data_IF_782176278538
#
_entry.id   IF_782176278538
#
_cell.length_a   1.000
_cell.length_b   1.000
_cell.length_c   1.000
_cell.angle_alpha   90.00
_cell.angle_beta   90.00
_cell.angle_gamma   90.00
#
_symmetry.space_group_name_H-M   'P 1'
#
loop_
_entity.id
_entity.type
_entity.pdbx_description
1 polymer ?
#
# COMPACT_ATOMS: atom_id res chain seq x y z
N UNK A 1 26.35 15.30 22.74
CA UNK A 1 27.23 14.55 21.60
C UNK A 1 26.55 13.13 21.18
N UNK A 2 25.34 12.88 20.67
CA UNK A 2 24.51 11.70 20.37
C UNK A 2 24.97 10.92 18.65
N UNK A 3 26.09 10.17 18.72
CA UNK A 3 26.01 9.87 17.48
C UNK A 3 25.04 9.23 17.07
N UNK A 4 23.87 9.38 15.91
CA UNK A 4 23.24 8.62 15.25
C UNK A 4 23.54 7.73 14.73
N UNK A 5 23.39 6.81 14.70
CA UNK A 5 24.28 5.60 14.31
C UNK A 5 23.22 5.29 12.65
N UNK A 6 22.79 6.12 12.02
CA UNK A 6 22.06 5.50 10.56
C UNK A 6 22.87 4.02 10.17
N UNK A 7 22.83 2.89 10.12
CA UNK A 7 22.42 2.09 9.85
C UNK A 7 22.19 1.60 8.60
N UNK A 8 22.87 1.52 7.50
CA UNK A 8 22.32 1.93 6.01
C UNK A 8 22.46 0.29 6.18
N UNK A 9 21.62 -0.64 5.77
CA UNK A 9 21.12 -2.10 5.36
C UNK A 9 21.56 -1.76 3.99
N UNK A 10 22.03 -2.93 3.80
CA UNK A 10 21.88 -2.99 2.55
C UNK A 10 21.30 -3.81 2.06
N UNK A 11 19.93 -3.38 0.62
CA UNK A 11 19.24 -4.59 0.21
C UNK A 11 19.08 -5.46 0.00
N UNK A 12 20.11 -6.56 -0.14
CA UNK A 12 20.94 -7.72 0.39
C UNK A 12 20.44 -8.87 1.31
N UNK A 13 20.72 -7.32 2.51
CA UNK A 13 20.46 -8.06 4.16
C UNK A 13 18.81 -8.02 4.22
N UNK A 14 17.93 -7.15 3.46
CA UNK A 14 16.39 -7.03 3.88
C UNK A 14 16.02 -8.14 2.96
N UNK A 15 16.70 -8.68 1.93
CA UNK A 15 16.33 -9.72 0.72
C UNK A 15 16.56 -10.91 2.02
N UNK A 16 18.15 -10.99 2.55
CA UNK A 16 17.87 -11.82 3.49
C UNK A 16 16.90 -12.45 4.35
N UNK A 17 16.91 -11.59 4.85
CA UNK A 17 15.86 -11.38 6.16
C UNK A 17 14.49 -12.12 5.65
N UNK A 18 13.93 -11.58 4.51
CA UNK A 18 12.60 -11.87 3.64
C UNK A 18 12.35 -13.02 3.23
N UNK A 19 13.30 -13.76 3.32
CA UNK A 19 13.12 -15.35 3.05
C UNK A 19 13.89 -16.23 3.72
N UNK A 20 13.51 -15.68 5.07
CA UNK A 20 13.78 -16.54 6.53
C UNK A 20 12.29 -17.30 6.58
N UNK A 21 12.57 -18.64 6.62
CA UNK A 21 10.81 -19.31 6.74
C UNK A 21 10.40 -18.84 7.58
N UNK A 22 9.15 -18.33 7.74
CA UNK A 22 8.21 -18.04 9.12
C UNK A 22 7.76 -19.32 9.94
N UNK A 23 7.40 -20.63 9.16
CA UNK A 23 7.26 -21.82 9.44
C UNK A 23 8.97 -22.02 10.67
N UNK A 24 9.92 -22.11 9.97
CA UNK A 24 11.00 -22.28 10.83
C UNK A 24 11.20 -21.01 12.01
N UNK A 25 10.97 -20.03 12.00
CA UNK A 25 10.55 -18.89 13.19
C UNK A 25 9.97 -19.37 14.22
N UNK A 26 8.80 -19.75 13.66
CA UNK A 26 7.85 -20.20 14.45
C UNK A 26 7.91 -21.47 15.55
N UNK A 27 8.85 -22.45 14.96
CA UNK A 27 9.13 -23.71 15.52
C UNK A 27 10.56 -23.35 16.58
N UNK A 28 11.29 -22.14 15.82
CA UNK A 28 12.25 -22.03 17.48
C UNK A 28 11.43 -21.17 18.20
N UNK A 29 10.04 -20.38 18.00
CA UNK A 29 9.44 -20.19 19.47
C UNK A 29 8.59 -20.75 20.09
N UNK A 30 8.90 -22.35 20.05
CA UNK A 30 8.11 -23.42 20.35
C UNK A 30 6.81 -23.83 19.62
N UNK A 31 6.52 -22.66 18.67
CA UNK A 31 4.99 -22.86 18.12
C UNK A 31 4.64 -23.69 16.67
N UNK A 32 4.09 -24.94 17.52
CA UNK A 32 4.28 -25.97 16.37
C UNK A 32 2.64 -25.82 15.78
N UNK A 33 2.67 -26.02 14.23
CA UNK A 33 1.43 -26.52 13.47
C UNK A 33 0.37 -27.08 14.09
N UNK A 34 -0.59 -26.74 13.76
CA UNK A 34 -2.02 -27.97 14.06
C UNK A 34 -1.92 -28.77 12.95
N UNK A 35 -1.05 -28.16 11.90
CA UNK A 35 -1.69 -28.81 10.20
C UNK A 35 -0.54 -28.36 9.44
N UNK A 36 0.50 -29.20 8.73
CA UNK A 36 1.21 -28.95 7.66
C UNK A 36 1.34 -29.60 6.94
N UNK A 37 1.72 -29.07 5.41
CA UNK A 37 1.35 -29.28 4.09
C UNK A 37 2.47 -28.69 3.26
N UNK A 38 2.78 -29.53 1.86
CA UNK A 38 3.99 -28.91 0.92
C UNK A 38 3.77 -26.92 1.19
N UNK A 39 2.16 -26.64 0.80
CA UNK A 39 2.25 -25.79 0.15
C UNK A 39 1.71 -24.94 1.46
N UNK A 40 1.37 -25.21 2.71
CA UNK A 40 1.18 -24.04 3.96
C UNK A 40 1.08 -24.96 5.08
N UNK A 41 1.28 -24.46 6.33
CA UNK A 41 1.02 -24.27 7.49
C UNK A 41 0.23 -23.73 8.48
N UNK A 42 -0.68 -24.40 9.35
CA UNK A 42 -1.92 -24.00 10.15
C UNK A 42 -1.94 -24.06 11.48
N UNK A 43 -2.06 -23.17 11.89
CA UNK A 43 -1.71 -22.43 13.73
C UNK A 43 -2.66 -22.25 13.95
N UNK A 44 -2.90 -22.57 15.60
CA UNK A 44 -3.61 -21.48 16.37
C UNK A 44 -2.66 -20.43 16.71
N UNK A 45 -3.46 -19.20 16.45
CA UNK A 45 -3.07 -17.53 16.50
C UNK A 45 -1.65 -17.73 17.57
N UNK A 46 -0.58 -17.35 17.20
CA UNK A 46 0.39 -16.96 17.94
C UNK A 46 0.49 -15.55 18.89
N UNK A 47 -0.72 -15.29 18.26
CA UNK A 47 -1.03 -13.35 18.37
C UNK A 47 -1.80 -13.00 19.45
N UNK A 48 -2.95 -14.07 19.55
CA UNK A 48 -3.69 -14.11 20.64
C UNK A 48 -4.19 -15.39 20.99
N UNK A 49 -5.18 -15.67 21.96
CA UNK A 49 -6.23 -16.95 22.53
C UNK A 49 -7.08 -17.21 21.59
N UNK A 50 -6.52 -18.31 20.65
CA UNK A 50 -6.79 -19.10 19.89
C UNK A 50 -7.41 -20.71 20.09
N UNK A 51 -8.89 -20.60 19.87
CA UNK A 51 -9.07 -21.71 19.87
C UNK A 51 -9.72 -22.68 18.97
N UNK A 52 -9.55 -22.19 18.06
CA UNK A 52 -9.86 -22.97 16.40
C UNK A 52 -8.44 -22.41 15.53
N UNK A 53 -7.77 -23.54 14.54
CA UNK A 53 -6.63 -22.89 14.18
C UNK A 53 -6.89 -21.89 13.05
N UNK A 54 -6.65 -20.74 13.18
CA UNK A 54 -7.13 -19.68 11.96
C UNK A 54 -5.58 -18.68 11.55
N UNK A 55 -4.54 -19.68 11.86
CA UNK A 55 -3.35 -18.71 11.74
C UNK A 55 -2.67 -19.47 10.50
N UNK A 56 -2.93 -18.87 9.35
CA UNK A 56 -1.75 -19.86 8.07
C UNK A 56 -0.62 -19.08 7.48
N UNK A 57 0.08 -19.79 7.27
CA UNK A 57 1.42 -19.30 6.93
C UNK A 57 1.40 -20.16 5.22
N UNK A 58 1.16 -19.63 4.65
CA UNK A 58 1.81 -19.93 3.09
C UNK A 58 3.41 -19.92 2.97
N UNK A 59 3.77 -21.55 2.90
CA UNK A 59 4.97 -21.81 2.80
C UNK A 59 5.94 -21.32 1.25
N UNK A 60 5.22 -21.61 0.02
CA UNK A 60 5.76 -20.94 -0.68
C UNK A 60 6.29 -19.29 -1.14
N UNK A 61 5.10 -18.62 -0.09
CA UNK A 61 4.84 -16.82 -0.49
C UNK A 61 5.90 -16.56 0.42
N UNK A 62 6.11 -17.89 1.93
CA UNK A 62 6.57 -16.82 2.95
C UNK A 62 5.85 -15.79 3.62
N UNK A 63 4.44 -16.20 4.23
CA UNK A 63 3.36 -14.73 4.15
C UNK A 63 2.61 -15.52 5.28
N UNK A 64 2.09 -14.91 6.13
CA UNK A 64 0.85 -15.05 7.28
C UNK A 64 0.05 -14.44 6.89
N UNK A 65 -1.36 -15.08 7.62
CA UNK A 65 -2.63 -14.33 7.60
C UNK A 65 -3.36 -15.13 8.86
N UNK A 66 -3.93 -14.31 9.61
CA UNK A 66 -4.60 -14.67 10.74
C UNK A 66 -6.31 -14.33 10.27
N UNK A 67 -7.13 -15.28 9.68
CA UNK A 67 -8.13 -15.16 9.48
C UNK A 67 -9.07 -14.85 10.25
N UNK A 68 -8.85 -14.57 11.56
CA UNK A 68 -10.08 -14.32 12.38
C UNK A 68 -10.05 -12.56 12.51
N UNK A 69 -8.22 -12.33 12.84
CA UNK A 69 -8.03 -10.46 12.05
C UNK A 69 -8.47 -9.70 11.07
N UNK A 70 -7.83 -10.62 10.09
CA UNK A 70 -8.33 -10.48 8.87
C UNK A 70 -6.73 -9.70 8.31
N UNK A 71 -5.71 -9.76 9.13
CA UNK A 71 -4.47 -9.62 9.23
C UNK A 71 -3.27 -10.75 8.45
N UNK A 72 -2.54 -9.86 7.88
CA UNK A 72 -1.19 -10.52 7.40
C UNK A 72 -0.36 -9.97 7.21
N UNK A 73 1.18 -10.91 6.88
CA UNK A 73 1.80 -10.16 6.54
C UNK A 73 3.67 -10.94 6.14
N UNK A 74 4.65 -10.29 6.31
CA UNK A 74 5.72 -11.57 6.37
C UNK A 74 6.51 -11.27 7.08
N UNK A 75 7.59 -12.17 7.50
CA UNK A 75 8.23 -12.41 8.73
C UNK A 75 8.58 -11.42 9.23
N UNK A 76 8.97 -10.02 8.93
CA UNK A 76 9.04 -8.55 9.63
C UNK A 76 7.93 -8.34 10.90
N UNK A 77 7.01 -8.40 9.90
CA UNK A 77 5.59 -7.96 10.52
C UNK A 77 5.08 -8.99 11.21
N UNK A 78 5.37 -10.40 11.27
CA UNK A 78 5.22 -11.40 12.61
C UNK A 78 5.96 -10.73 13.49
N UNK A 79 7.26 -10.71 13.20
CA UNK A 79 8.44 -10.62 14.85
C UNK A 79 8.17 -9.38 14.95
N UNK A 80 7.81 -8.21 15.03
CA UNK A 80 7.52 -6.66 15.22
C UNK A 80 5.80 -7.27 16.07
N UNK A 81 4.93 -8.21 15.58
CA UNK A 81 3.84 -8.29 16.54
C UNK A 81 4.39 -9.52 17.70
N UNK A 82 4.81 -10.21 17.44
CA UNK A 82 4.96 -11.67 18.50
C UNK A 82 6.08 -11.30 19.57
N UNK A 83 7.43 -10.24 18.90
CA UNK A 83 8.19 -9.82 20.05
C UNK A 83 8.14 -8.37 20.77
N UNK A 84 6.46 -7.45 20.21
CA UNK A 84 6.45 -6.48 20.47
C UNK A 84 7.51 -5.23 20.13
N UNK A 85 7.85 -5.70 18.83
CA UNK A 85 9.32 -4.94 18.86
C UNK A 85 9.31 -3.88 17.91
N UNK A 86 9.93 -3.01 17.70
CA UNK A 86 10.16 -1.96 16.56
C UNK A 86 10.44 -2.73 15.40
N UNK A 87 10.32 -2.30 14.16
CA UNK A 87 10.87 -2.58 12.34
C UNK A 87 12.82 -3.13 13.19
N UNK A 88 13.19 -2.30 13.39
CA UNK A 88 14.83 -2.05 13.42
C UNK A 88 15.21 -3.08 14.43
N UNK A 89 14.48 -3.50 15.57
CA UNK A 89 14.46 -4.47 16.52
C UNK A 89 14.23 -5.66 15.69
N UNK A 90 13.17 -5.39 15.25
CA UNK A 90 12.80 -6.80 14.37
C UNK A 90 13.72 -7.37 13.35
N UNK A 91 14.25 -6.51 12.68
CA UNK A 91 15.33 -6.62 11.39
C UNK A 91 16.59 -7.49 12.38
N UNK A 92 16.75 -6.71 13.23
CA UNK A 92 18.15 -7.14 14.32
C UNK A 92 17.68 -8.84 14.70
N UNK A 93 16.63 -8.91 15.32
CA UNK A 93 16.89 -10.16 15.82
C UNK A 93 16.95 -11.11 14.49
N UNK A 94 15.66 -10.91 13.79
CA UNK A 94 15.68 -12.02 12.14
C UNK A 94 17.23 -11.79 11.16
N UNK A 95 17.93 -10.86 11.60
CA UNK A 95 19.17 -10.61 10.96
C UNK A 95 20.19 -11.93 11.68
N UNK A 96 19.99 -12.04 13.23
CA UNK A 96 21.20 -12.68 13.43
C UNK A 96 20.76 -14.37 13.67
N UNK A 97 19.46 -15.11 13.36
CA UNK A 97 18.94 -15.76 13.05
C UNK A 97 18.72 -16.01 11.91
N UNK A 98 18.57 -15.79 10.62
CA UNK A 98 18.56 -16.04 9.53
C UNK A 98 19.36 -16.85 8.76
N UNK A 99 19.63 -17.82 8.39
CA UNK A 99 21.16 -19.05 8.03
C UNK A 99 22.04 -17.98 7.05
N UNK A 100 23.03 -18.43 7.09
CA UNK A 100 24.21 -17.89 6.00
C UNK A 100 24.26 -19.02 4.60
N UNK A 101 24.04 -18.59 3.61
CA UNK A 101 24.14 -19.19 2.56
C UNK A 101 24.80 -19.84 1.76
N UNK A 102 25.78 -20.69 2.82
CA UNK A 102 27.10 -21.36 3.01
C UNK A 102 26.74 -22.83 2.90
N UNK A 103 25.97 -23.47 3.31
CA UNK A 103 25.50 -24.57 3.88
C UNK A 103 24.27 -25.05 3.53
N UNK A 104 24.33 -25.80 2.06
CA UNK A 104 23.48 -26.43 1.65
C UNK A 104 24.21 -27.10 -0.02
N UNK A 105 25.15 -27.93 -0.23
CA UNK A 105 25.42 -28.38 -1.17
C UNK A 105 25.52 -29.94 -0.95
N UNK A 106 24.77 -30.34 -1.82
CA UNK A 106 24.53 -32.38 -2.21
C UNK A 106 23.62 -32.57 -1.85
N UNK A 107 23.25 -32.96 -2.86
CA UNK A 107 22.41 -34.46 -3.56
C UNK A 107 21.32 -34.06 -4.15
N UNK A 108 21.09 -34.32 -5.78
CA UNK A 108 21.11 -35.03 -6.31
C UNK A 108 21.03 -34.43 -8.01
N UNK A 109 21.83 -35.01 -8.64
CA UNK A 109 22.40 -34.78 -10.35
C UNK A 109 21.29 -35.56 -11.18
N UNK A 110 21.35 -34.45 -12.16
CA UNK A 110 20.81 -35.19 -13.60
C UNK A 110 19.91 -35.22 -14.02
N UNK A 111 19.38 -34.47 -14.68
CA UNK A 111 18.45 -34.61 -16.07
C UNK A 111 19.15 -33.26 -17.24
N UNK A 112 19.72 -33.19 -18.06
CA UNK A 112 20.31 -32.37 -18.67
C UNK A 112 19.21 -31.75 -19.91
N UNK A 113 18.34 -30.40 -19.95
CA UNK A 113 18.46 -30.16 -21.58
C UNK A 113 18.38 -28.72 -21.70
N UNK A 114 19.37 -28.24 -22.39
CA UNK A 114 20.20 -27.28 -22.64
C UNK A 114 18.73 -25.72 -23.35
N UNK A 115 18.64 -25.01 -22.18
CA UNK A 115 17.95 -23.79 -22.88
C UNK A 115 18.80 -22.60 -22.83
N UNK A 116 19.26 -21.95 -23.73
CA UNK A 116 19.84 -20.70 -23.67
C UNK A 116 19.57 -19.37 -22.71
N UNK A 117 20.72 -18.91 -22.03
CA UNK A 117 20.94 -18.20 -21.19
C UNK A 117 20.30 -16.42 -21.37
N UNK A 118 19.17 -15.98 -20.43
CA UNK A 118 18.67 -14.57 -20.56
C UNK A 118 19.28 -14.42 -19.21
N UNK A 119 20.00 -13.31 -19.08
CA UNK A 119 20.11 -13.16 -17.69
C UNK A 119 18.56 -12.33 -16.77
N UNK A 120 18.82 -13.57 -15.40
CA UNK A 120 18.09 -13.41 -14.77
C UNK A 120 18.33 -12.06 -13.62
N UNK A 121 17.38 -10.75 -13.83
CA UNK A 121 17.77 -9.94 -13.12
C UNK A 121 16.68 -10.22 -12.20
N UNK A 122 16.75 -10.02 -10.79
CA UNK A 122 16.11 -10.28 -9.50
C UNK A 122 14.76 -9.97 -9.58
N UNK A 123 14.35 -11.49 -8.75
CA UNK A 123 13.00 -11.68 -8.59
C UNK A 123 12.00 -11.52 -7.20
N UNK A 124 12.01 -9.42 -7.42
CA UNK A 124 11.55 -8.77 -6.59
C UNK A 124 9.95 -9.16 -6.86
N UNK A 125 8.91 -9.18 -6.51
CA UNK A 125 7.57 -8.92 -7.23
C UNK A 125 7.58 -7.56 -8.17
N UNK A 126 8.18 -7.43 -8.96
CA UNK A 126 7.86 -5.98 -9.83
C UNK A 126 6.72 -6.76 -10.33
N UNK A 127 5.57 -5.38 -10.82
CA UNK A 127 4.71 -5.62 -11.20
C UNK A 127 4.94 -4.77 -13.04
N UNK A 128 5.31 -5.85 -13.71
CA UNK A 128 5.05 -5.62 -15.28
C UNK A 128 3.57 -4.95 -15.52
N UNK A 129 3.67 -3.75 -16.30
CA UNK A 129 2.54 -3.53 -16.91
C UNK A 129 2.31 -3.88 -18.25
N UNK A 130 1.39 -4.73 -18.35
CA UNK A 130 0.50 -5.67 -19.81
C UNK A 130 -0.04 -4.59 -20.52
N UNK A 131 -1.17 -4.25 -20.06
CA UNK A 131 -2.33 -2.98 -20.76
C UNK A 131 -3.13 -2.17 -20.32
N UNK A 132 -3.18 -1.07 -20.80
CA UNK A 132 -4.18 0.27 -19.97
C UNK A 132 -4.79 0.28 -20.93
N UNK A 133 -6.41 0.29 -20.07
CA UNK A 133 -7.59 0.37 -20.53
C UNK A 133 -8.65 1.40 -20.44
N UNK A 134 -9.27 1.87 -21.57
CA UNK A 134 -10.07 2.85 -20.81
C UNK A 134 -11.57 2.21 -19.83
N UNK A 135 -11.57 1.25 -20.21
CA UNK A 135 -13.15 0.33 -19.52
C UNK A 135 -12.85 -0.48 -18.52
N UNK A 136 -12.74 -0.30 -17.18
CA UNK A 136 -12.72 -1.15 -16.43
C UNK A 136 -13.75 -2.77 -16.39
N UNK A 137 -13.00 -3.46 -15.92
CA UNK A 137 -13.39 -4.84 -15.83
C UNK A 137 -14.73 -4.80 -14.78
N UNK A 138 -16.05 -5.58 -15.07
CA UNK A 138 -17.21 -5.53 -14.40
C UNK A 138 -17.40 -5.31 -12.75
N UNK A 139 -16.56 -6.40 -12.52
CA UNK A 139 -16.17 -6.72 -11.01
C UNK A 139 -15.64 -5.33 -10.42
N UNK A 140 -14.67 -4.40 -11.01
CA UNK A 140 -14.02 -3.13 -10.44
C UNK A 140 -15.12 -2.10 -10.47
N UNK A 141 -15.84 -1.76 -11.37
CA UNK A 141 -16.73 -1.02 -11.47
C UNK A 141 -18.37 -1.51 -10.34
N UNK A 142 -18.61 -3.00 -10.45
CA UNK A 142 -19.29 -3.04 -9.43
C UNK A 142 -18.63 -2.26 -7.40
N UNK A 143 -17.24 -2.68 -7.38
CA UNK A 143 -16.92 -2.24 -6.63
C UNK A 143 -16.64 -0.75 -5.97
N UNK A 144 -16.38 -0.21 -7.57
CA UNK A 144 -16.68 1.42 -6.90
C UNK A 144 -17.89 1.81 -6.72
N UNK A 145 -19.07 1.16 -7.86
CA UNK A 145 -20.33 1.61 -7.42
C UNK A 145 -20.85 1.27 -5.79
N UNK A 146 -20.96 -0.28 -5.27
CA UNK A 146 -21.75 -0.91 -4.05
C UNK A 146 -21.11 -0.35 -3.14
N UNK A 147 -19.27 -0.77 -2.85
CA UNK A 147 -18.74 -0.79 -2.23
C UNK A 147 -18.32 0.41 -1.46
N UNK A 148 -17.97 1.21 -2.56
CA UNK A 148 -17.21 2.62 -2.62
C UNK A 148 -18.27 3.75 -2.85
N UNK A 149 -19.57 3.21 -2.86
CA UNK A 149 -20.58 4.42 -3.04
C UNK A 149 -20.26 5.53 -4.60
N UNK A 150 -19.00 5.54 -5.39
CA UNK A 150 -18.35 6.11 -5.90
C UNK A 150 -19.56 6.73 -7.49
N UNK A 151 -19.52 7.47 -7.56
CA UNK A 151 -20.26 7.77 -9.00
C UNK A 151 -19.47 7.58 -10.06
N UNK A 152 -19.64 6.96 -11.03
CA UNK A 152 -19.15 6.29 -12.21
C UNK A 152 -18.98 7.46 -13.19
N UNK A 153 -19.97 8.19 -13.78
CA UNK A 153 -19.61 8.74 -14.71
C UNK A 153 -18.80 10.45 -13.86
N UNK A 154 -18.72 10.36 -12.85
CA UNK A 154 -17.62 11.63 -12.43
C UNK A 154 -16.63 10.97 -12.47
N UNK A 155 -16.40 9.72 -12.09
CA UNK A 155 -14.65 9.04 -11.60
C UNK A 155 -14.21 8.86 -13.13
N UNK A 156 -15.07 7.97 -13.75
CA UNK A 156 -14.68 7.24 -15.04
C UNK A 156 -13.64 8.25 -16.04
N UNK A 157 -13.71 9.88 -15.70
CA UNK A 157 -12.29 10.65 -16.67
C UNK A 157 -11.26 10.07 -16.27
N UNK A 158 -10.80 9.97 -15.12
CA UNK A 158 -9.76 9.75 -13.54
C UNK A 158 -9.39 8.28 -14.08
N UNK A 159 -9.52 7.59 -14.22
CA UNK A 159 -9.54 6.13 -13.99
C UNK A 159 -9.18 5.45 -15.30
N UNK A 160 -7.96 4.23 -15.36
CA UNK A 160 -8.14 3.34 -16.11
C UNK A 160 -8.07 1.90 -15.76
N UNK A 161 -8.23 0.86 -16.26
CA UNK A 161 -8.10 -0.68 -16.22
C UNK A 161 -6.78 -0.71 -16.35
N UNK A 162 -5.66 -1.48 -15.58
CA UNK A 162 -4.42 -1.82 -15.37
C UNK A 162 -4.49 -3.40 -15.64
N UNK A 163 -3.92 -3.97 -16.49
CA UNK A 163 -4.09 -5.08 -16.73
C UNK A 163 -2.42 -5.02 -16.19
N UNK A 164 -1.81 -6.15 -15.57
CA UNK A 164 -0.46 -6.04 -14.94
C UNK A 164 -0.22 -7.53 -14.72
N UNK A 165 1.09 -8.21 -14.96
CA UNK A 165 1.83 -9.21 -13.91
C UNK A 165 2.47 -9.35 -13.07
N UNK A 166 2.37 -10.51 -12.12
CA UNK A 166 3.23 -10.75 -11.50
C UNK A 166 3.43 -11.94 -10.97
N UNK A 167 4.77 -12.22 -11.48
CA UNK A 167 5.32 -13.58 -11.19
C UNK A 167 4.34 -14.51 -12.24
N UNK A 168 4.14 -14.16 -13.54
CA UNK A 168 3.68 -14.90 -14.41
C UNK A 168 1.92 -15.47 -14.16
N UNK A 169 1.65 -14.46 -13.30
CA UNK A 169 0.14 -14.32 -12.76
C UNK A 169 -0.24 -12.85 -13.26
N UNK A 170 -1.85 -13.11 -14.16
CA UNK A 170 -2.02 -11.53 -14.36
C UNK A 170 -3.29 -10.88 -13.81
N UNK A 171 -3.36 -10.35 -13.44
CA UNK A 171 -4.16 -9.50 -12.65
C UNK A 171 -4.89 -8.25 -13.16
N UNK A 172 -6.39 -7.58 -12.56
CA UNK A 172 -6.57 -6.02 -13.18
C UNK A 172 -6.99 -5.39 -12.34
N UNK A 173 -7.00 -3.86 -12.20
CA UNK A 173 -6.89 -3.32 -10.77
C UNK A 173 -7.54 -1.75 -11.26
N UNK A 174 -8.38 -1.38 -10.31
CA UNK A 174 -8.52 0.12 -11.03
C UNK A 174 -7.03 1.05 -10.66
N UNK A 175 -6.84 2.02 -11.79
CA UNK A 175 -5.62 2.31 -11.71
C UNK A 175 -5.90 4.12 -11.70
N UNK A 176 -5.12 4.61 -10.92
CA UNK A 176 -4.82 6.22 -11.11
C UNK A 176 -4.23 6.82 -11.42
N UNK A 177 -3.74 7.44 -12.29
CA UNK A 177 -2.57 8.00 -12.78
C UNK A 177 -1.98 9.36 -12.24
N UNK A 178 -0.51 9.19 -12.19
CA UNK A 178 0.31 9.96 -11.26
C UNK A 178 0.74 10.85 -12.30
N UNK A 179 1.46 12.22 -12.08
CA UNK A 179 2.33 12.99 -13.15
C UNK A 179 3.66 12.60 -13.42
N UNK A 180 3.72 11.55 -12.86
CA UNK A 180 5.48 11.05 -13.46
C UNK A 180 5.01 10.13 -14.14
N UNK A 181 3.62 9.44 -14.91
CA UNK A 181 3.53 8.31 -15.96
C UNK A 181 2.94 6.92 -14.88
N UNK A 182 3.34 6.73 -13.55
CA UNK A 182 2.89 5.45 -12.55
C UNK A 182 1.33 5.76 -12.12
N UNK A 183 0.58 4.64 -11.99
CA UNK A 183 -0.33 4.33 -11.14
C UNK A 183 -0.40 4.15 -9.98
N UNK A 184 -1.33 4.92 -9.31
CA UNK A 184 -1.77 4.02 -8.45
C UNK A 184 -3.10 2.90 -8.29
N UNK A 185 -2.76 1.45 -7.77
CA UNK A 185 -3.95 0.53 -7.77
C UNK A 185 -4.78 0.06 -6.90
N UNK A 186 -6.25 0.13 -7.23
CA UNK A 186 -6.72 -0.44 -6.10
C UNK A 186 -7.65 -1.93 -7.12
N UNK A 187 -7.80 -3.19 -6.14
CA UNK A 187 -8.44 -3.81 -6.90
C UNK A 187 -10.06 -3.89 -6.06
N UNK A 188 -10.75 -4.90 -6.39
CA UNK A 188 -11.83 -5.38 -5.38
C UNK A 188 -11.69 -5.72 -4.12
N UNK A 189 -10.61 -5.86 -3.70
CA UNK A 189 -10.57 -6.12 -1.91
C UNK A 189 -10.00 -5.15 -1.05
N UNK A 190 -8.80 -5.75 -0.45
CA UNK A 190 -8.16 -4.98 0.42
C UNK A 190 -6.72 -4.55 -0.50
N UNK A 191 -6.46 -4.92 -1.60
CA UNK A 191 -5.03 -4.69 -2.45
C UNK A 191 -4.72 -3.43 -2.78
N UNK A 192 -3.62 -2.58 -1.92
CA UNK A 192 -3.10 -1.20 -2.20
C UNK A 192 -1.77 -1.47 -3.25
N UNK A 193 -1.62 -1.27 -4.04
CA UNK A 193 -0.50 -0.72 -5.37
C UNK A 193 0.20 0.27 -5.71
N UNK A 194 1.01 -0.14 -6.66
CA UNK A 194 1.77 1.11 -7.67
C UNK A 194 2.53 0.27 -8.33
N UNK A 195 2.14 1.27 -9.43
CA UNK A 195 2.91 0.76 -11.17
C UNK A 195 3.82 2.08 -11.18
N UNK A 196 5.15 1.85 -10.65
CA UNK A 196 6.17 2.44 -10.83
C UNK A 196 6.29 3.62 -11.94
N UNK A 197 6.59 5.17 -12.00
CA UNK A 197 7.06 5.60 -10.72
C UNK A 197 6.07 6.19 -9.85
N UNK A 198 5.95 6.41 -8.23
CA UNK A 198 5.34 6.98 -7.25
C UNK A 198 5.30 8.47 -7.08
N UNK A 199 4.33 9.08 -7.24
CA UNK A 199 4.43 10.33 -7.82
C UNK A 199 2.61 11.02 -7.07
N UNK A 200 2.78 12.35 -6.35
CA UNK A 200 1.18 13.15 -6.76
C UNK A 200 0.74 12.93 -7.93
N UNK A 201 -0.98 13.28 -7.54
CA UNK A 201 -1.71 13.73 -8.73
C UNK A 201 -2.50 14.79 -8.99
N UNK A 202 -1.84 16.00 -9.49
CA UNK A 202 -2.73 16.96 -9.75
C UNK A 202 -4.06 16.71 -10.50
N UNK A 203 -5.23 17.47 -10.32
CA UNK A 203 -6.18 18.06 -11.27
C UNK A 203 -6.36 19.21 -11.33
N UNK A 204 -6.61 19.92 -11.76
CA UNK A 204 -6.50 21.38 -12.22
C UNK A 204 -7.67 21.70 -13.55
N UNK A 205 -8.50 22.44 -12.96
CA UNK A 205 -9.25 23.17 -13.61
C UNK A 205 -9.15 24.28 -14.32
N UNK A 206 -9.13 24.55 -15.77
CA UNK A 206 -9.27 25.71 -16.25
C UNK A 206 -10.35 26.84 -15.98
N UNK A 207 -11.30 26.38 -15.57
CA UNK A 207 -12.69 26.95 -15.20
C UNK A 207 -12.51 27.65 -14.25
N UNK A 208 -11.37 27.98 -13.26
CA UNK A 208 -10.91 28.61 -12.13
C UNK A 208 -9.99 29.49 -13.46
N UNK A 209 -10.16 31.12 -13.03
CA UNK A 209 -9.35 32.20 -14.06
C UNK A 209 -8.65 32.61 -13.02
N UNK A 210 -9.06 32.47 -11.72
CA UNK A 210 -8.48 33.41 -10.22
C UNK A 210 -7.48 32.54 -9.64
N UNK A 211 -6.10 32.89 -9.53
CA UNK A 211 -5.18 32.42 -8.87
C UNK A 211 -5.46 32.39 -8.29
N UNK A 212 -4.48 30.79 -7.65
CA UNK A 212 -4.97 29.72 -7.17
C UNK A 212 -4.93 29.83 -5.52
N UNK A 213 -6.21 30.60 -4.96
CA UNK A 213 -6.27 31.23 -4.14
C UNK A 213 -6.80 29.56 -2.88
N UNK A 214 -7.15 28.57 -3.26
CA UNK A 214 -7.29 27.40 -2.35
C UNK A 214 -7.43 25.86 -2.99
N UNK A 215 -6.48 25.45 -2.97
CA UNK A 215 -6.37 24.06 -2.87
C UNK A 215 -7.04 22.57 -2.24
N UNK A 216 -7.80 21.63 -2.82
CA UNK A 216 -7.88 20.74 -2.19
C UNK A 216 -7.39 19.55 -2.29
N UNK A 217 -6.48 18.87 -0.52
CA UNK A 217 -5.47 17.90 -0.61
C UNK A 217 -5.80 16.91 -0.08
N UNK A 218 -5.73 15.71 -0.90
CA UNK A 218 -6.04 14.40 -0.39
C UNK A 218 -5.14 13.51 0.11
N UNK A 219 -5.02 12.53 0.42
CA UNK A 219 -4.31 11.10 1.08
C UNK A 219 -4.19 10.39 -0.11
N UNK A 220 -5.81 9.97 -0.39
CA UNK A 220 -5.82 9.12 -2.01
C UNK A 220 -6.78 9.31 -2.77
N UNK A 221 -6.79 8.53 -3.98
CA UNK A 221 -7.46 8.68 -4.65
C UNK A 221 -8.65 8.34 -4.48
N UNK A 222 -9.47 7.23 -3.84
CA UNK A 222 -10.42 6.48 -3.43
C UNK A 222 -11.20 8.19 -2.38
N UNK A 223 -10.47 9.19 -1.81
CA UNK A 223 -10.93 10.19 -1.00
C UNK A 223 -11.50 11.54 -1.81
N UNK A 224 -10.58 11.37 -2.92
CA UNK A 224 -10.71 12.40 -4.07
C UNK A 224 -11.90 11.84 -4.92
N UNK A 225 -12.19 10.52 -5.38
CA UNK A 225 -13.51 10.04 -6.15
C UNK A 225 -14.92 10.45 -5.26
N UNK A 226 -14.74 10.34 -4.01
CA UNK A 226 -15.65 10.45 -2.82
C UNK A 226 -15.99 11.79 -2.75
N UNK A 227 -15.09 12.83 -2.67
CA UNK A 227 -15.24 14.29 -2.70
C UNK A 227 -16.00 14.61 -4.32
N UNK A 228 -15.44 14.28 -5.25
CA UNK A 228 -16.31 14.12 -6.74
C UNK A 228 -17.76 13.70 -6.63
N UNK A 229 -18.23 12.16 -5.82
CA UNK A 229 -19.47 12.24 -5.84
C UNK A 229 -20.22 12.86 -5.24
N UNK A 230 -19.95 13.56 -4.04
CA UNK A 230 -20.13 14.40 -3.00
C UNK A 230 -20.60 15.78 -3.97
N UNK A 231 -20.02 15.88 -4.97
CA UNK A 231 -20.33 17.71 -5.31
C UNK A 231 -20.91 17.16 -6.90
N UNK A 232 -21.72 18.88 -7.22
CA UNK A 232 -22.41 18.93 -8.18
C UNK A 232 -21.62 18.92 -9.51
N UNK A 233 -20.83 19.84 -9.23
CA UNK A 233 -19.39 20.63 -10.09
C UNK A 233 -18.42 20.70 -9.09
N UNK A 234 -17.23 20.49 -9.81
CA UNK A 234 -15.32 20.57 -9.20
C UNK A 234 -15.50 21.63 -9.67
N UNK A 235 -15.40 22.81 -8.48
CA UNK A 235 -14.91 24.55 -8.73
C UNK A 235 -13.74 24.64 -7.94
N UNK A 236 -13.13 23.18 -7.50
CA UNK A 236 -11.89 23.62 -7.01
C UNK A 236 -10.33 23.01 -7.60
N UNK A 237 -9.43 23.20 -7.27
CA UNK A 237 -7.86 22.21 -7.91
C UNK A 237 -7.99 21.19 -7.14
N UNK A 238 -7.63 20.43 -7.18
CA UNK A 238 -7.20 19.34 -6.14
C UNK A 238 -5.84 18.85 -6.77
N UNK A 239 -5.06 18.01 -5.84
CA UNK A 239 -4.05 17.76 -5.49
C UNK A 239 -4.54 16.23 -4.48
N UNK A 240 -3.86 15.20 -5.44
CA UNK A 240 -4.12 13.82 -4.42
C UNK A 240 -2.75 13.30 -4.46
N UNK A 241 -2.18 13.14 -2.80
CA UNK A 241 -1.02 12.68 -2.69
C UNK A 241 -0.71 11.47 -3.13
N UNK A 242 -1.35 10.52 -3.10
CA UNK A 242 -1.37 9.00 -2.90
C UNK A 242 -1.05 8.01 -2.02
N UNK A 243 -0.36 8.81 -1.21
CA UNK A 243 0.95 9.09 0.35
C UNK A 243 1.02 9.61 0.87
N UNK A 244 1.04 9.28 2.38
CA UNK A 244 1.52 10.68 3.27
C UNK A 244 3.02 10.58 2.88
N UNK A 245 3.82 9.77 2.37
CA UNK A 245 5.21 9.82 2.16
C UNK A 245 5.49 11.25 0.77
N UNK A 246 4.45 11.20 0.43
CA UNK A 246 4.65 12.62 -0.48
C UNK A 246 4.39 13.99 -0.21
N UNK A 247 4.32 14.33 1.24
CA UNK A 247 3.81 15.66 1.41
C UNK A 247 4.95 16.22 1.33
N UNK A 248 6.09 16.00 1.14
CA UNK A 248 7.12 17.10 0.80
C UNK A 248 7.04 17.42 -0.23
N UNK A 249 6.75 16.26 -1.22
CA UNK A 249 6.80 16.73 -2.79
C UNK A 249 5.69 17.62 -2.98
N UNK A 250 4.41 17.44 -2.53
CA UNK A 250 3.06 18.15 -2.51
C UNK A 250 3.28 19.43 -2.29
N UNK A 251 4.07 19.86 -1.22
CA UNK A 251 4.37 21.30 -0.30
C UNK A 251 5.46 21.85 -1.23
N UNK A 252 6.63 21.23 -1.92
CA UNK A 252 7.26 21.55 -3.25
C UNK A 252 6.28 22.11 -4.36
N UNK A 253 5.38 21.28 -4.73
CA UNK A 253 3.93 21.60 -5.97
C UNK A 253 3.53 22.74 -5.76
N UNK A 254 3.15 23.12 -4.58
CA UNK A 254 2.14 23.51 -4.07
C UNK A 254 2.50 25.42 -4.02
N UNK A 255 4.08 25.35 -3.67
CA UNK A 255 5.23 26.34 -3.32
C UNK A 255 5.42 27.37 -4.79
N UNK A 256 6.01 25.85 -5.79
CA UNK A 256 6.08 26.82 -6.90
C UNK A 256 4.92 27.34 -7.66
N UNK A 257 3.83 27.06 -7.31
CA UNK A 257 2.67 27.47 -7.75
C UNK A 257 2.18 28.45 -7.34
N UNK A 258 2.81 28.62 -5.90
CA UNK A 258 2.19 30.25 -5.22
C UNK A 258 1.03 30.21 -4.31
N UNK A 259 0.75 28.91 -4.30
CA UNK A 259 -0.42 28.51 -3.47
C UNK A 259 -0.50 28.93 -1.74
N UNK A 260 -1.23 29.55 -1.38
CA UNK A 260 -1.15 29.97 -0.32
C UNK A 260 -2.36 29.50 1.16
N UNK A 261 -3.35 28.67 0.50
CA UNK A 261 -4.45 27.97 1.22
C UNK A 261 -4.42 27.13 0.46
N UNK A 262 -4.88 25.88 1.39
CA UNK A 262 -5.56 24.72 1.25
C UNK A 262 -6.49 23.92 2.42
N UNK A 263 -7.08 22.71 1.44
CA UNK A 263 -7.97 22.61 2.15
C UNK A 263 -7.59 21.07 2.16
N UNK A 264 -7.52 20.36 3.58
CA UNK A 264 -7.21 18.86 3.62
C UNK A 264 -8.38 18.40 3.85
N UNK A 265 -8.20 16.52 3.12
CA UNK A 265 -8.79 15.57 3.54
C UNK A 265 -8.38 14.64 3.73
N UNK A 266 -7.54 14.93 4.55
CA UNK A 266 -6.29 13.22 4.92
C UNK A 266 -6.96 12.33 5.86
N UNK A 267 -6.69 10.81 6.35
CA UNK A 267 -7.09 10.09 6.81
C UNK A 267 -7.07 10.85 8.60
N UNK A 268 -8.24 10.03 9.40
CA UNK A 268 -7.67 10.45 11.04
C UNK A 268 -7.02 9.50 11.72
N UNK A 269 -5.87 8.96 10.95
CA UNK A 269 -4.64 8.77 11.91
C UNK A 269 -3.99 9.62 12.12
N UNK A 270 -2.65 9.02 12.76
CA UNK A 270 -1.08 9.93 13.14
C UNK A 270 -0.42 10.50 11.97
N UNK A 271 -0.63 9.40 10.87
CA UNK A 271 0.20 9.99 10.07
C UNK A 271 -0.58 11.09 8.59
N UNK A 272 -1.96 10.92 9.26
CA UNK A 272 -2.62 12.32 8.21
C UNK A 272 -2.73 13.60 9.33
N UNK A 273 -2.64 13.39 10.42
CA UNK A 273 -2.86 14.50 11.18
C UNK A 273 -1.02 15.28 11.08
N UNK A 274 -0.35 13.96 11.21
CA UNK A 274 0.86 14.55 11.18
C UNK A 274 1.43 15.58 9.52
N UNK A 275 0.97 14.75 8.85
CA UNK A 275 0.58 15.78 7.13
C UNK A 275 0.10 16.86 7.07
N UNK A 276 -1.11 16.78 8.16
CA UNK A 276 -1.64 18.63 8.30
C UNK A 276 -0.51 19.60 8.82
N UNK A 277 -0.01 18.87 9.99
CA UNK A 277 0.61 19.87 10.60
C UNK A 277 2.16 20.24 10.05
N UNK A 278 2.62 19.05 8.75
CA UNK A 278 3.56 19.47 8.05
C UNK A 278 3.34 20.56 6.84
N UNK A 279 1.87 20.56 6.59
CA UNK A 279 1.93 21.52 5.62
C UNK A 279 1.52 23.13 6.54
N UNK A 280 1.10 23.27 7.42
CA UNK A 280 0.84 24.19 8.55
C UNK A 280 2.25 24.70 8.76
N UNK A 281 3.43 24.06 9.67
CA UNK A 281 4.66 24.22 9.22
C UNK A 281 5.56 24.96 8.48
N UNK A 282 5.04 24.44 6.77
CA UNK A 282 5.18 24.80 5.50
C UNK A 282 4.75 26.44 4.75
N UNK A 283 3.81 27.00 6.28
CA UNK A 283 3.71 28.03 6.03
C UNK A 283 2.52 28.27 5.09
N UNK A 284 1.16 27.11 5.20
CA UNK A 284 -0.05 27.36 3.82
C UNK A 284 -0.91 27.38 5.49
N UNK A 285 -2.30 28.18 5.06
CA UNK A 285 -2.89 29.10 5.51
C UNK A 285 -4.30 26.92 5.14
N UNK A 286 -3.89 26.33 6.36
CA UNK A 286 -4.71 25.40 6.63
C UNK A 286 -6.07 24.81 6.91
N UNK A 287 -7.40 24.62 5.95
CA UNK A 287 -8.45 24.33 6.11
C UNK A 287 -8.58 22.69 6.64
N UNK A 288 -8.62 22.19 7.80
CA UNK A 288 -8.90 21.02 8.15
C UNK A 288 -10.21 20.17 7.96
N UNK A 289 -10.72 20.28 6.96
CA UNK A 289 -11.53 19.32 6.38
C UNK A 289 -11.79 17.72 7.37
N UNK A 290 -10.88 17.01 7.73
CA UNK A 290 -11.21 15.71 8.62
C UNK A 290 -12.34 16.20 9.71
N UNK A 291 -12.25 17.64 10.77
CA UNK A 291 -13.29 17.36 11.57
C UNK A 291 -14.63 17.25 11.09
N UNK A 292 -14.91 17.51 10.09
CA UNK A 292 -16.06 17.11 9.79
C UNK A 292 -16.81 15.59 9.19
N UNK A 293 -15.53 14.40 9.68
CA UNK A 293 -15.86 13.20 9.08
C UNK A 293 -14.98 12.21 10.52
N UNK A 294 -14.42 13.20 11.43
CA UNK A 294 -13.38 12.58 12.35
C UNK A 294 -14.28 11.41 13.24
N UNK A 295 -15.06 10.76 12.92
CA UNK A 295 -16.04 9.64 13.56
C UNK A 295 -15.57 8.28 12.55
N UNK A 296 -14.91 8.61 11.38
CA UNK A 296 -14.86 8.05 10.57
C UNK A 296 -13.33 7.81 9.84
N UNK A 297 -12.55 7.12 9.37
CA UNK A 297 -10.80 6.71 9.14
C UNK A 297 -10.63 7.71 8.19
N UNK A 298 -11.95 7.94 6.95
CA UNK A 298 -11.31 9.01 6.03
C UNK A 298 -12.40 9.16 5.51
N UNK A 299 -12.37 9.96 4.11
CA UNK A 299 -13.42 10.66 3.27
C UNK A 299 -14.17 9.58 3.15
N UNK A 300 -13.90 8.65 2.62
CA UNK A 300 -14.71 7.57 1.64
C UNK A 300 -15.47 6.50 1.85
N UNK A 301 -14.98 6.16 3.46
CA UNK A 301 -16.11 5.80 4.72
C UNK A 301 -17.11 6.63 4.78
N UNK A 302 -16.82 8.00 5.84
CA UNK A 302 -17.83 8.66 5.44
C UNK A 302 -18.53 8.80 4.45
N UNK A 303 -18.39 9.10 3.02
CA UNK A 303 -19.53 9.06 2.34
C UNK A 303 -20.00 7.80 2.11
N UNK A 304 -20.07 6.73 1.77
CA UNK A 304 -20.21 5.32 2.26
C UNK A 304 -21.51 5.66 2.95
N UNK A 305 -21.12 5.71 4.45
CA UNK A 305 -22.18 5.57 5.44
C UNK A 305 -23.40 7.09 5.52
N UNK A 306 -23.17 8.33 4.55
CA UNK A 306 -23.64 9.11 4.88
C UNK A 306 -25.01 8.31 3.11
N UNK A 307 -24.50 7.72 2.05
CA UNK A 307 -24.93 7.25 0.71
C UNK A 307 -26.01 5.94 1.20
N UNK A 308 -25.83 5.70 2.48
CA UNK A 308 -26.43 4.17 2.80
C UNK A 308 -27.47 4.51 3.93
N UNK A 309 -27.62 5.24 4.78
CA UNK A 309 -28.46 6.21 5.55
C UNK A 309 -29.60 6.49 4.92
#
# INVERSE_FOLDING_TARGET
>A
MLTIIIITMKEEDLSRIKRYPIVEYLERKGIKPVRRIPAYALYHSPLREDTHPSFKVDTEKNLWIDYAEGRGGSIIDLCMRLDGCTLSEAIRILGRNAPDSTACSSQKADMAMKRSSIPMASASGVRRLIEISDTLAPHLLKYLEEDRCINLEKAMPFLRCISYEVRGLHYQAIGFANQSGGYELRDNGSFKGTIAPKDITSVFTDKITDRMKSVCVFEGFMDFLSFLSMKEEIISHCLVMNSVSNVARSIRYLNDRQVSSIRTFLDNDEAGRRATEDFMEAGFKVDDMSVHYRNFKDLNEYHIHRVRE
#
